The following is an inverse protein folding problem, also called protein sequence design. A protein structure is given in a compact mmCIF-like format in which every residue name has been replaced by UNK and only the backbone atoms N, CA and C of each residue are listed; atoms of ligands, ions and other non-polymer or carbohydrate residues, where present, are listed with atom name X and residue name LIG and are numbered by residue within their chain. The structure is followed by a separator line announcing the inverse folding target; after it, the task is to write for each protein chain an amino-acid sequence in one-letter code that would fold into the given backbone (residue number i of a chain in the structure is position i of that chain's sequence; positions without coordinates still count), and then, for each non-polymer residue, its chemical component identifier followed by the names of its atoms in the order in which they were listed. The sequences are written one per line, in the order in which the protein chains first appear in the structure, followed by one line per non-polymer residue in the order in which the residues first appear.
data_IF_067863669311
#
_entry.id   IF_067863669311
#
_cell.length_a   1.000
_cell.length_b   1.000
_cell.length_c   1.000
_cell.angle_alpha   90.00
_cell.angle_beta   90.00
_cell.angle_gamma   90.00
#
_symmetry.space_group_name_H-M   'P 1'
#
loop_
_entity.id
_entity.type
_entity.pdbx_description
1 polymer ?
#
# COMPACT_ATOMS: atom_id res chain seq x y z
N UNK A 1 -21.56 3.99 -12.00
CA UNK A 1 -21.21 2.81 -12.20
C UNK A 1 -21.77 1.99 -10.66
N UNK A 2 -22.15 0.86 -10.49
CA UNK A 2 -22.05 0.17 -8.98
C UNK A 2 -21.24 -0.55 -8.60
N UNK A 3 -20.25 -0.26 -7.83
CA UNK A 3 -18.76 -0.73 -8.04
C UNK A 3 -18.42 -1.09 -6.20
N UNK A 4 -18.68 -2.97 -6.12
CA UNK A 4 -18.03 -3.34 -5.38
C UNK A 4 -17.11 -3.59 -4.61
N UNK A 5 -16.03 -2.64 -3.57
CA UNK A 5 -15.01 -2.79 -3.28
C UNK A 5 -14.50 -3.63 -2.26
N UNK A 6 -13.66 -4.78 -2.44
CA UNK A 6 -13.63 -5.94 -1.14
C UNK A 6 -12.08 -5.48 -0.68
N UNK A 7 -12.32 -5.38 0.50
CA UNK A 7 -10.79 -4.38 1.62
C UNK A 7 -10.67 -5.75 2.02
N UNK A 8 -9.17 -5.26 2.51
CA UNK A 8 -8.69 -7.06 3.47
C UNK A 8 -9.48 -6.49 4.79
N UNK A 9 -9.53 -7.91 5.56
CA UNK A 9 -9.82 -8.18 6.84
C UNK A 9 -9.12 -7.85 8.19
N UNK A 10 -8.08 -7.30 8.06
CA UNK A 10 -6.63 -7.32 9.19
C UNK A 10 -7.52 -6.53 10.20
N UNK A 11 -7.67 -5.13 9.75
CA UNK A 11 -8.03 -3.82 10.24
C UNK A 11 -9.55 -3.37 9.36
N UNK A 12 -9.79 -2.37 10.91
CA UNK A 12 -11.24 -2.10 10.06
C UNK A 12 -10.41 -0.78 8.84
N UNK A 13 -11.06 -0.42 7.85
CA UNK A 13 -11.20 1.04 6.96
C UNK A 13 -11.06 2.14 7.92
N UNK A 14 -10.13 3.09 8.54
CA UNK A 14 -10.78 3.53 9.75
C UNK A 14 -9.24 4.66 9.56
N UNK A 15 -9.52 5.79 10.26
CA UNK A 15 -8.13 6.71 11.00
C UNK A 15 -8.58 6.47 12.41
N UNK A 16 -7.02 6.20 12.62
CA UNK A 16 -5.61 6.25 12.19
C UNK A 16 -5.39 4.64 11.07
N UNK A 17 -4.90 5.27 10.29
CA UNK A 17 -4.53 3.64 9.24
C UNK A 17 -3.63 3.11 9.90
N UNK A 18 -3.54 1.54 10.03
CA UNK A 18 -2.26 0.39 9.78
C UNK A 18 -1.26 0.04 9.07
N UNK A 19 -1.53 0.57 7.76
CA UNK A 19 -0.62 0.50 7.05
C UNK A 19 -1.67 1.34 5.25
N UNK A 20 -0.84 1.24 4.47
CA UNK A 20 -0.76 2.25 3.34
C UNK A 20 -2.43 1.53 2.43
N UNK A 21 -2.51 0.29 2.68
CA UNK A 21 -3.49 -0.48 1.66
C UNK A 21 -4.70 -0.19 2.65
N UNK A 22 -4.87 0.35 4.02
CA UNK A 22 -6.24 0.69 4.67
C UNK A 22 -5.85 2.08 4.46
N UNK A 23 -4.75 2.80 4.06
CA UNK A 23 -5.10 4.21 3.40
C UNK A 23 -5.61 4.51 2.05
N UNK A 24 -5.47 3.51 0.87
CA UNK A 24 -5.43 3.75 -0.30
C UNK A 24 -7.21 3.32 -0.96
N UNK A 25 -7.42 2.10 0.32
CA UNK A 25 -8.81 1.61 0.07
C UNK A 25 -9.60 2.96 0.70
N UNK A 26 -9.60 3.43 1.66
CA UNK A 26 -10.16 4.65 2.27
C UNK A 26 -10.02 5.68 0.88
N UNK A 27 -8.99 5.92 0.78
CA UNK A 27 -8.79 7.50 -0.11
C UNK A 27 -9.80 6.75 -1.63
N UNK A 28 -9.41 5.91 -2.36
CA UNK A 28 -10.12 5.42 -3.34
C UNK A 28 -11.68 5.43 -3.22
N UNK A 29 -11.81 4.96 -2.11
CA UNK A 29 -13.53 4.99 -2.06
C UNK A 29 -13.87 6.19 -2.25
N UNK A 30 -13.46 7.13 -1.35
CA UNK A 30 -13.89 8.36 -1.24
C UNK A 30 -14.16 8.93 -2.30
N UNK A 31 -13.07 8.57 -3.17
CA UNK A 31 -13.10 9.30 -4.44
C UNK A 31 -14.09 8.94 -5.49
N UNK A 32 -14.17 7.48 -5.47
CA UNK A 32 -15.02 7.37 -6.30
C UNK A 32 -16.52 7.51 -5.88
N UNK A 33 -17.00 7.55 -4.66
CA UNK A 33 -18.20 8.26 -4.29
C UNK A 33 -18.37 9.72 -4.19
N UNK A 34 -17.36 10.21 -4.44
CA UNK A 34 -17.76 11.96 -4.57
C UNK A 34 -17.50 12.13 -5.98
N UNK A 35 -17.13 11.00 -6.98
CA UNK A 35 -17.29 11.32 -8.57
C UNK A 35 -18.72 10.32 -8.85
N UNK A 36 -19.48 10.25 -8.30
CA UNK A 36 -20.92 10.05 -8.41
C UNK A 36 -21.02 8.31 -8.55
N UNK A 37 -19.84 7.50 -8.21
CA UNK A 37 -20.30 6.21 -8.59
C UNK A 37 -21.28 5.70 -7.16
N UNK A 38 -22.13 4.12 -7.13
CA UNK A 38 -22.47 3.74 -6.68
C UNK A 38 -21.54 2.84 -5.64
N UNK A 39 -20.97 3.30 -4.52
CA UNK A 39 -19.82 2.09 -4.13
C UNK A 39 -19.84 1.06 -2.48
N UNK A 40 -19.97 0.32 -3.01
CA UNK A 40 -20.45 -0.45 -1.47
C UNK A 40 -18.60 -0.70 -1.03
N UNK A 41 -18.55 -1.05 -0.16
CA UNK A 41 -17.24 -1.41 0.93
C UNK A 41 -17.06 -2.56 1.22
N UNK A 42 -17.02 -3.83 1.03
CA UNK A 42 -17.22 -4.94 2.13
C UNK A 42 -15.60 -5.29 2.73
N UNK A 43 -16.30 -5.04 3.99
CA UNK A 43 -14.63 -4.37 4.85
C UNK A 43 -15.42 -5.27 6.55
N UNK A 44 -14.25 -4.95 7.80
CA UNK A 44 -14.48 -5.52 8.38
C UNK A 44 -15.75 -3.87 9.38
N UNK A 45 -15.96 -4.75 10.26
CA UNK A 45 -16.90 -4.11 11.32
C UNK A 45 -15.75 -2.54 11.50
N UNK A 46 -16.73 -1.37 12.30
CA UNK A 46 -15.53 -0.35 12.51
C UNK A 46 -14.93 0.25 11.36
N UNK A 47 -14.95 -0.39 10.49
CA UNK A 47 -14.79 0.38 9.01
C UNK A 47 -15.38 2.20 8.64
N UNK A 48 -15.08 3.02 8.43
CA UNK A 48 -15.69 4.23 8.62
C UNK A 48 -16.86 4.06 7.47
N UNK A 49 -18.15 4.36 8.23
CA UNK A 49 -19.55 4.60 7.72
C UNK A 49 -19.99 5.46 6.58
N UNK A 50 -18.97 6.42 6.60
CA UNK A 50 -18.78 7.30 5.01
C UNK A 50 -18.89 7.12 3.96
N UNK A 51 -18.01 5.27 4.33
CA UNK A 51 -17.76 4.84 2.72
C UNK A 51 -18.81 3.89 2.42
N UNK A 52 -19.89 3.76 3.01
CA UNK A 52 -20.95 2.84 2.55
C UNK A 52 -20.66 1.53 2.72
N UNK A 53 -20.27 1.40 3.98
CA UNK A 53 -19.82 -0.12 4.39
C UNK A 53 -20.64 -1.07 4.96
N UNK A 54 -20.88 -2.27 4.15
CA UNK A 54 -21.46 -3.51 4.49
C UNK A 54 -20.03 -4.63 5.36
N UNK A 55 -20.50 -4.69 6.67
CA UNK A 55 -19.55 -5.17 6.87
C UNK A 55 -19.36 -6.98 6.72
N UNK A 56 -18.81 -7.45 6.45
CA UNK A 56 -18.46 -8.95 5.90
C UNK A 56 -17.73 -9.94 7.26
N UNK A 57 -17.21 -9.00 8.42
CA UNK A 57 -16.18 -9.75 9.75
C UNK A 57 -16.99 -8.63 10.82
N UNK A 58 -16.97 -9.10 11.94
CA UNK A 58 -17.55 -8.42 12.86
C UNK A 58 -16.34 -9.12 14.08
N UNK A 59 -16.37 -8.05 15.23
CA UNK A 59 -15.29 -8.79 16.55
C UNK A 59 -15.66 -9.55 17.05
N UNK A 60 -16.96 -10.14 17.11
CA UNK A 60 -17.42 -11.31 17.93
C UNK A 60 -17.55 -12.64 17.16
N UNK A 61 -17.07 -12.35 15.78
CA UNK A 61 -16.98 -13.54 14.99
C UNK A 61 -15.56 -14.14 15.60
N UNK A 62 -14.40 -13.52 16.37
CA UNK A 62 -13.44 -13.59 17.24
C UNK A 62 -13.49 -14.65 18.44
N UNK A 63 -13.84 -15.71 18.65
CA UNK A 63 -13.86 -16.28 19.73
C UNK A 63 -12.29 -16.87 20.05
N UNK A 64 -11.17 -16.03 21.15
CA UNK A 64 -10.08 -16.29 21.49
C UNK A 64 -10.28 -17.90 22.21
N UNK A 65 -10.79 -18.58 22.34
CA UNK A 65 -11.22 -19.13 23.40
C UNK A 65 -11.84 -20.82 22.85
N UNK A 66 -11.32 -21.61 21.82
CA UNK A 66 -11.77 -23.13 22.00
C UNK A 66 -10.34 -23.66 22.72
N UNK A 67 -10.55 -24.10 23.95
CA UNK A 67 -9.68 -24.46 24.70
C UNK A 67 -9.64 -26.17 24.86
N UNK A 68 -9.10 -26.75 23.70
CA UNK A 68 -8.25 -28.03 23.37
C UNK A 68 -7.23 -28.29 22.45
N UNK A 69 -6.50 -28.88 23.63
CA UNK A 69 -4.88 -29.55 23.44
C UNK A 69 -5.03 -28.88 21.63
N UNK A 70 -3.92 -27.72 21.60
CA UNK A 70 -3.68 -27.20 19.47
C UNK A 70 -1.74 -27.59 19.45
N UNK A 71 -2.15 -28.65 18.26
CA UNK A 71 -0.48 -29.21 17.60
C UNK A 71 -0.21 -27.45 16.68
N UNK A 72 1.26 -27.92 16.36
CA UNK A 72 1.66 -26.75 15.38
C UNK A 72 1.50 -26.64 13.79
N UNK A 73 0.51 -27.62 13.51
CA UNK A 73 -0.02 -27.60 12.23
C UNK A 73 -1.44 -27.22 12.10
N UNK A 74 -2.13 -26.12 12.97
CA UNK A 74 -3.30 -25.45 12.80
C UNK A 74 -3.26 -24.05 12.43
N UNK A 75 -4.36 -23.75 11.44
CA UNK A 75 -4.60 -22.75 11.28
C UNK A 75 -5.47 -21.64 12.54
N UNK A 76 -4.74 -20.66 12.47
CA UNK A 76 -5.45 -19.60 12.93
C UNK A 76 -6.69 -19.35 13.00
N UNK A 77 -8.03 -18.89 14.19
CA UNK A 77 -9.09 -18.66 14.18
C UNK A 77 -9.23 -18.10 13.18
N UNK A 78 -8.03 -16.38 13.17
CA UNK A 78 -8.14 -15.23 12.19
C UNK A 78 -8.38 -15.81 11.01
N UNK A 79 -7.76 -16.71 10.64
CA UNK A 79 -7.64 -17.23 8.97
C UNK A 79 -8.70 -17.97 9.38
N UNK A 80 -9.35 -18.53 9.77
CA UNK A 80 -10.61 -19.39 9.34
C UNK A 80 -11.73 -18.54 9.37
N UNK A 81 -11.89 -17.24 10.21
CA UNK A 81 -13.21 -16.60 10.03
C UNK A 81 -13.07 -15.76 8.85
N UNK A 82 -11.42 -15.02 8.36
CA UNK A 82 -11.38 -14.24 7.44
C UNK A 82 -11.51 -15.08 5.83
N UNK A 83 -11.30 -16.04 6.12
CA UNK A 83 -11.57 -17.74 5.05
C UNK A 83 -12.73 -17.26 4.71
N UNK A 84 -13.84 -17.58 5.62
CA UNK A 84 -15.42 -17.66 5.94
C UNK A 84 -16.05 -16.33 5.41
N UNK A 85 -16.00 -15.44 5.97
CA UNK A 85 -16.08 -13.88 5.43
C UNK A 85 -15.92 -13.59 4.05
N UNK A 86 -15.17 -14.20 3.22
CA UNK A 86 -15.03 -14.02 1.66
C UNK A 86 -15.53 -15.14 1.13
N UNK A 87 -15.84 -16.24 1.68
CA UNK A 87 -16.01 -17.29 1.27
C UNK A 87 -17.89 -16.85 1.05
N UNK A 88 -18.60 -16.52 1.88
CA UNK A 88 -20.12 -16.13 2.26
C UNK A 88 -20.32 -14.76 1.46
N UNK A 89 -19.29 -13.47 1.52
CA UNK A 89 -19.24 -12.78 0.66
C UNK A 89 -19.43 -13.32 -1.21
N UNK A 90 -18.44 -14.20 -1.17
CA UNK A 90 -18.75 -14.13 -2.68
C UNK A 90 -19.68 -15.12 -3.55
N UNK A 91 -20.30 -16.17 -2.51
CA UNK A 91 -21.85 -16.66 -2.79
C UNK A 91 -22.65 -15.80 -2.45
N UNK A 92 -22.56 -14.14 -2.17
CA UNK A 92 -23.77 -13.39 -2.46
C UNK A 92 -23.72 -12.38 -2.88
N UNK A 93 -22.48 -12.19 -3.38
CA UNK A 93 -22.20 -10.96 -4.03
C UNK A 93 -23.07 -10.87 -4.95
N UNK A 94 -23.33 -11.30 -6.06
CA UNK A 94 -24.36 -11.60 -7.05
C UNK A 94 -25.48 -10.44 -6.59
N UNK A 95 -26.24 -10.53 -5.56
CA UNK A 95 -27.42 -9.73 -5.18
C UNK A 95 -27.26 -8.79 -5.20
N UNK A 96 -26.05 -8.07 -5.14
CA UNK A 96 -26.05 -6.36 -4.87
C UNK A 96 -25.70 -6.14 -6.66
N UNK A 97 -25.87 -6.73 -7.76
CA UNK A 97 -25.80 -6.06 -9.06
C UNK A 97 -24.49 -5.86 -9.67
N UNK A 98 -23.41 -5.92 -9.06
CA UNK A 98 -22.50 -4.80 -9.25
C UNK A 98 -21.88 -4.82 -10.76
N UNK A 99 -21.78 -3.55 -10.98
CA UNK A 99 -21.11 -3.60 -12.58
C UNK A 99 -19.93 -3.83 -12.51
N UNK A 100 -18.58 -4.12 -11.48
CA UNK A 100 -17.33 -4.31 -11.17
C UNK A 100 -17.23 -4.74 -9.40
N UNK A 101 -16.41 -5.85 -9.76
CA UNK A 101 -15.38 -6.00 -8.17
C UNK A 101 -14.28 -5.34 -7.92
N UNK A 102 -14.03 -4.39 -7.34
CA UNK A 102 -12.33 -4.36 -7.03
C UNK A 102 -12.04 -4.51 -5.80
N UNK A 103 -10.94 -5.62 -6.54
CA UNK A 103 -10.38 -6.38 -4.87
C UNK A 103 -9.39 -6.37 -4.52
N UNK A 104 -8.92 -5.76 -3.38
CA UNK A 104 -8.44 -5.17 -2.00
C UNK A 104 -7.35 -6.43 -1.05
N UNK A 105 -8.35 -7.35 -1.21
CA UNK A 105 -8.44 -8.41 -0.16
C UNK A 105 -7.02 -8.59 0.52
N UNK A 106 -6.04 -9.10 -0.28
CA UNK A 106 -4.88 -9.78 0.12
C UNK A 106 -4.81 -11.25 -0.25
N UNK A 107 -6.59 -11.91 -0.34
CA UNK A 107 -7.30 -13.26 0.27
C UNK A 107 -7.37 -14.42 -1.53
N UNK A 108 -6.99 -14.89 -1.06
CA UNK A 108 -6.94 -16.05 -2.23
C UNK A 108 -8.32 -15.94 -2.22
N UNK A 109 -9.53 -16.45 -1.51
CA UNK A 109 -10.91 -16.68 -2.17
C UNK A 109 -11.43 -15.83 -2.74
N UNK A 110 -11.60 -14.33 -3.15
CA UNK A 110 -12.13 -13.97 -3.92
C UNK A 110 -11.12 -14.56 -5.73
N UNK A 111 -10.26 -14.62 -5.69
CA UNK A 111 -9.21 -14.52 -6.39
C UNK A 111 -9.56 -16.07 -7.68
N UNK A 112 -9.96 -17.26 -6.05
CA UNK A 112 -10.50 -18.74 -6.72
C UNK A 112 -12.03 -18.28 -7.09
N UNK A 113 -13.19 -18.18 -6.59
CA UNK A 113 -14.12 -17.75 -6.61
C UNK A 113 -14.69 -16.68 -7.84
N UNK A 114 -14.08 -16.29 -8.58
CA UNK A 114 -14.24 -15.45 -9.51
C UNK A 114 -14.76 -15.67 -10.85
N UNK A 115 -14.28 -16.99 -10.64
CA UNK A 115 -15.52 -17.79 -12.08
C UNK A 115 -17.07 -17.98 -11.37
N UNK A 116 -16.82 -17.98 -10.04
CA UNK A 116 -18.86 -18.32 -9.87
C UNK A 116 -19.63 -16.61 -10.08
N UNK A 117 -18.68 -15.75 -10.05
CA UNK A 117 -19.76 -14.04 -10.09
C UNK A 117 -19.83 -14.13 -11.34
N UNK A 118 -20.86 -12.92 -11.25
CA UNK A 118 -21.22 -12.18 -12.60
C UNK A 118 -20.34 -10.78 -12.73
N UNK A 119 -19.98 -10.59 -12.19
CA UNK A 119 -19.49 -9.22 -12.21
C UNK A 119 -18.05 -9.64 -12.63
N UNK A 120 -17.43 -8.41 -13.62
CA UNK A 120 -15.98 -8.90 -13.53
C UNK A 120 -14.60 -8.64 -12.91
N UNK A 121 -14.10 -8.83 -12.24
CA UNK A 121 -12.87 -8.12 -11.12
C UNK A 121 -11.90 -7.42 -11.61
N UNK A 122 -11.62 -6.42 -10.80
CA UNK A 122 -10.35 -6.02 -10.83
C UNK A 122 -9.68 -6.42 -9.69
N UNK A 123 -8.52 -7.10 -9.50
CA UNK A 123 -7.75 -7.52 -8.29
C UNK A 123 -6.47 -6.38 -8.68
N UNK A 124 -6.03 -5.92 -7.13
CA UNK A 124 -4.98 -5.10 -6.77
C UNK A 124 -3.90 -6.18 -6.17
N UNK A 125 -2.62 -6.02 -6.87
CA UNK A 125 -1.56 -6.52 -6.26
C UNK A 125 -0.62 -5.67 -5.40
N UNK A 126 -0.76 -5.78 -4.18
CA UNK A 126 -0.46 -4.96 -3.32
C UNK A 126 0.62 -5.43 -2.41
N UNK A 127 0.95 -6.36 -2.55
CA UNK A 127 2.03 -7.36 -2.37
C UNK A 127 3.07 -7.72 -3.57
N UNK A 128 4.55 -7.98 -3.10
CA UNK A 128 4.73 -9.62 -3.84
C UNK A 128 4.28 -10.41 -3.81
N UNK A 129 4.39 -12.10 -5.24
CA UNK A 129 4.51 -12.89 -4.74
C UNK A 129 3.92 -13.86 -3.43
N UNK A 130 2.96 -14.50 -2.62
CA UNK A 130 2.76 -14.98 -1.37
C UNK A 130 1.87 -16.38 -2.09
N UNK A 131 2.42 -17.50 -1.27
CA UNK A 131 1.97 -18.47 -1.67
C UNK A 131 0.30 -18.95 -2.39
N UNK A 132 -0.67 -18.25 -1.21
CA UNK A 132 -1.72 -18.64 -1.18
C UNK A 132 -2.63 -17.72 -2.67
N UNK A 133 -1.85 -16.54 -3.02
CA UNK A 133 -2.27 -15.74 -4.29
C UNK A 133 -1.65 -16.22 -5.44
N UNK A 134 -0.44 -16.90 -5.29
CA UNK A 134 0.22 -17.40 -6.42
C UNK A 134 -0.43 -18.42 -6.86
N UNK A 135 -1.15 -19.49 -6.08
CA UNK A 135 -2.09 -20.68 -6.61
C UNK A 135 -2.89 -20.31 -7.56
N UNK A 136 -3.63 -19.24 -6.10
CA UNK A 136 -5.20 -18.87 -6.69
C UNK A 136 -5.04 -18.07 -8.17
N UNK A 137 -3.99 -17.08 -8.12
CA UNK A 137 -3.76 -16.39 -9.76
C UNK A 137 -3.63 -18.00 -11.10
N UNK A 138 -2.73 -18.97 -10.78
CA UNK A 138 -2.53 -19.74 -11.19
C UNK A 138 -3.72 -20.27 -11.89
N UNK A 139 -4.38 -20.59 -10.94
CA UNK A 139 -5.82 -21.24 -11.35
C UNK A 139 -6.89 -20.70 -11.94
N UNK A 140 -6.75 -19.09 -11.89
CA UNK A 140 -7.94 -18.46 -12.20
C UNK A 140 -7.97 -17.74 -13.53
N UNK A 141 -6.28 -17.99 -13.82
CA UNK A 141 -5.94 -17.90 -15.31
C UNK A 141 -6.79 -18.55 -16.73
N UNK A 142 -7.14 -19.58 -15.94
CA UNK A 142 -7.58 -20.95 -17.19
C UNK A 142 -9.69 -20.21 -17.39
N UNK A 143 -9.68 -18.72 -16.43
CA UNK A 143 -10.95 -18.57 -16.80
C UNK A 143 -10.72 -17.64 -17.35
N UNK A 144 -9.51 -16.43 -17.19
CA UNK A 144 -9.41 -15.23 -17.67
C UNK A 144 -10.34 -14.00 -17.58
N UNK A 145 -10.81 -14.37 -16.07
CA UNK A 145 -12.16 -13.18 -15.63
C UNK A 145 -11.62 -11.85 -14.94
N UNK A 146 -10.41 -12.03 -14.17
CA UNK A 146 -9.71 -10.80 -13.26
C UNK A 146 -8.85 -10.45 -14.05
N UNK A 147 -8.80 -8.84 -14.16
CA UNK A 147 -7.60 -7.84 -14.78
C UNK A 147 -7.02 -7.41 -13.74
N UNK A 148 -5.59 -8.20 -13.39
CA UNK A 148 -5.02 -7.43 -12.46
C UNK A 148 -4.22 -6.64 -12.64
N UNK A 149 -3.98 -5.68 -11.58
CA UNK A 149 -3.46 -4.86 -11.57
C UNK A 149 -2.31 -4.59 -10.39
N UNK A 150 -0.84 -3.76 -10.91
CA UNK A 150 0.26 -3.72 -9.65
C UNK A 150 0.51 -2.80 -9.33
N UNK A 151 0.67 -2.39 -8.22
CA UNK A 151 1.19 -0.56 -7.57
C UNK A 151 2.21 0.20 -8.62
N UNK A 152 3.00 -0.95 -9.02
CA UNK A 152 4.61 -0.64 -9.36
C UNK A 152 4.70 -1.46 -10.31
N UNK A 153 6.11 -1.27 -11.56
CA UNK A 153 6.73 -1.46 -12.00
C UNK A 153 7.99 -2.35 -11.70
N UNK A 154 8.02 -2.90 -10.81
CA UNK A 154 8.64 -3.63 -10.02
C UNK A 154 7.89 -4.74 -8.83
N UNK A 155 6.83 -4.39 -8.64
CA UNK A 155 5.68 -5.38 -8.17
C UNK A 155 5.51 -5.93 -9.15
N UNK A 156 5.30 -5.24 -10.25
CA UNK A 156 4.79 -6.26 -11.60
C UNK A 156 5.16 -7.35 -12.10
N UNK A 157 6.83 -6.93 -11.99
CA UNK A 157 7.58 -7.92 -12.58
C UNK A 157 7.97 -9.07 -11.48
N UNK A 158 7.79 -9.13 -10.33
CA UNK A 158 8.23 -10.03 -9.20
C UNK A 158 6.37 -11.02 -9.90
N UNK A 159 5.60 -10.62 -10.10
CA UNK A 159 4.32 -11.38 -10.27
C UNK A 159 3.96 -11.81 -12.19
N UNK A 160 5.03 -11.15 -12.53
CA UNK A 160 5.52 -11.59 -14.45
C UNK A 160 5.15 -13.21 -14.20
N UNK A 161 5.46 -14.09 -13.76
CA UNK A 161 5.14 -15.74 -13.84
C UNK A 161 3.96 -16.15 -13.73
N UNK A 162 3.23 -15.18 -12.99
CA UNK A 162 1.57 -15.84 -12.35
C UNK A 162 0.38 -15.36 -13.12
N UNK A 163 0.78 -13.46 -12.99
CA UNK A 163 -0.23 -12.71 -13.96
C UNK A 163 0.58 -12.01 -15.00
N UNK A 164 1.26 -12.39 -16.42
CA UNK A 164 1.70 -11.83 -17.25
C UNK A 164 1.11 -10.69 -17.89
N UNK A 165 -0.64 -10.34 -17.67
CA UNK A 165 -0.75 -9.87 -18.48
C UNK A 165 -1.57 -8.47 -16.84
N UNK A 166 -0.32 -7.75 -16.62
CA UNK A 166 -0.48 -6.75 -15.17
C UNK A 166 -0.55 -5.65 -15.72
N UNK A 167 -1.71 -5.15 -15.38
CA UNK A 167 -1.55 -3.93 -15.57
C UNK A 167 -0.90 -2.98 -14.63
N UNK A 168 0.00 -1.59 -14.82
CA UNK A 168 0.49 -0.97 -13.36
C UNK A 168 0.06 0.38 -13.65
N UNK A 169 -0.92 0.64 -11.96
CA UNK A 169 -1.34 2.12 -12.15
C UNK A 169 -0.64 2.06 -10.59
N UNK A 170 0.20 3.35 -10.46
CA UNK A 170 0.89 3.50 -9.21
C UNK A 170 -0.25 3.66 -7.78
N UNK A 171 0.07 3.63 -7.19
CA UNK A 171 -0.59 4.16 -6.14
C UNK A 171 -0.28 5.74 -6.38
N UNK A 172 -1.74 7.01 -5.31
CA UNK A 172 -1.22 8.19 -5.59
C UNK A 172 -1.50 9.01 -4.07
N UNK A 173 -1.31 9.87 -3.86
CA UNK A 173 -1.65 10.52 -2.92
C UNK A 173 -1.97 12.02 -2.93
N UNK A 174 -2.77 12.24 -2.10
CA UNK A 174 -3.81 14.06 -1.85
C UNK A 174 -2.49 14.73 -2.02
N UNK A 175 -2.21 15.17 -3.25
CA UNK A 175 -1.17 16.34 -3.50
C UNK A 175 -1.78 17.55 -2.93
N UNK A 176 -2.84 17.84 -2.32
CA UNK A 176 -3.42 19.38 -1.99
C UNK A 176 -3.37 18.82 -0.45
N UNK A 177 -3.17 17.35 0.36
CA UNK A 177 -3.01 17.62 1.41
C UNK A 177 -1.05 17.48 1.87
N UNK A 178 -0.43 17.51 1.18
CA UNK A 178 1.06 17.37 0.98
C UNK A 178 1.77 19.00 0.59
N UNK A 179 2.02 19.63 1.48
CA UNK A 179 2.53 21.05 1.34
C UNK A 179 3.92 21.03 0.61
N UNK A 180 4.02 21.75 -1.03
CA UNK A 180 5.65 21.92 -0.96
C UNK A 180 6.33 23.09 -0.32
N UNK A 181 7.57 22.56 -0.07
CA UNK A 181 8.40 23.19 0.60
C UNK A 181 9.27 23.59 -0.03
N UNK A 182 9.84 24.65 -0.52
CA UNK A 182 10.63 25.42 -1.85
C UNK A 182 12.28 25.20 -0.97
N UNK A 183 11.98 25.51 -0.21
CA UNK A 183 13.27 25.42 1.06
C UNK A 183 13.25 24.72 2.37
N UNK A 184 14.73 23.98 2.75
CA UNK A 184 14.26 23.13 3.93
C UNK A 184 15.25 24.35 4.94
N UNK A 185 14.69 24.48 6.52
CA UNK A 185 15.24 24.69 7.67
C UNK A 185 15.41 23.95 9.08
N UNK A 186 15.46 22.39 8.62
CA UNK A 186 15.19 22.30 9.76
C UNK A 186 16.86 21.19 10.79
N UNK A 187 17.50 21.10 9.24
CA UNK A 187 19.05 20.81 9.97
C UNK A 187 19.40 19.40 10.37
N UNK A 188 18.20 18.63 9.75
CA UNK A 188 17.90 16.99 10.26
C UNK A 188 17.59 16.70 9.15
N UNK A 189 17.56 14.77 8.33
CA UNK A 189 16.74 13.99 7.75
C UNK A 189 16.18 13.01 8.91
N UNK A 190 14.62 12.81 7.88
CA UNK A 190 13.86 12.61 8.29
C UNK A 190 13.90 10.95 8.07
N UNK A 191 13.34 9.96 8.76
CA UNK A 191 12.92 8.23 8.70
C UNK A 191 11.75 8.13 8.92
N UNK A 192 10.47 7.66 8.43
CA UNK A 192 9.08 7.83 8.63
C UNK A 192 8.83 6.08 8.15
N UNK A 193 8.02 5.57 9.06
CA UNK A 193 6.77 4.37 8.76
C UNK A 193 6.99 3.71 9.96
N UNK A 194 6.02 2.72 10.05
CA UNK A 194 6.38 1.70 11.14
C UNK A 194 7.68 1.33 11.74
N UNK A 195 7.71 1.05 12.90
CA UNK A 195 9.54 0.64 13.05
C UNK A 195 9.30 -0.79 13.33
N UNK A 196 9.42 -1.58 12.45
CA UNK A 196 9.46 -3.17 11.98
C UNK A 196 11.14 -3.50 11.06
N UNK A 197 11.27 -4.45 11.59
CA UNK A 197 12.38 -5.30 10.81
C UNK A 197 12.15 -4.79 9.40
N UNK A 198 11.17 -5.39 8.81
CA UNK A 198 10.69 -5.03 6.85
C UNK A 198 11.34 -3.57 6.70
N UNK A 199 11.18 -2.62 7.00
CA UNK A 199 11.33 -1.46 7.13
C UNK A 199 12.86 -0.27 7.06
N UNK A 200 13.51 -1.42 7.90
CA UNK A 200 15.20 -1.25 8.38
C UNK A 200 15.71 -0.03 8.97
N UNK A 201 15.06 0.40 10.06
CA UNK A 201 15.57 1.46 10.83
C UNK A 201 16.90 1.50 10.98
N UNK A 202 17.17 0.49 11.84
CA UNK A 202 18.88 0.44 11.97
C UNK A 202 19.80 0.49 10.87
N UNK A 203 19.92 0.46 9.82
CA UNK A 203 20.20 0.76 8.89
C UNK A 203 20.26 2.18 8.54
N UNK A 204 19.31 3.04 8.89
CA UNK A 204 19.15 4.33 8.41
C UNK A 204 19.89 5.34 9.81
N UNK A 205 19.99 4.45 11.01
CA UNK A 205 20.53 5.19 12.33
C UNK A 205 21.79 5.20 11.92
N UNK A 206 22.61 3.79 11.26
CA UNK A 206 23.36 3.68 11.15
C UNK A 206 24.71 4.55 10.23
N UNK A 207 23.77 4.83 9.06
CA UNK A 207 23.97 5.70 8.07
C UNK A 207 23.96 7.16 8.44
N UNK A 208 23.15 7.38 9.11
CA UNK A 208 22.86 8.76 9.61
C UNK A 208 24.05 9.15 10.64
N UNK A 209 24.69 8.32 11.43
CA UNK A 209 25.67 8.64 12.38
C UNK A 209 27.12 8.26 11.50
N UNK A 210 27.06 7.86 10.54
CA UNK A 210 28.45 7.84 9.36
C UNK A 210 28.03 9.23 8.66
N UNK A 211 27.32 9.62 8.68
CA UNK A 211 26.66 10.90 7.38
C UNK A 211 27.58 12.04 8.29
N UNK A 212 27.52 12.15 9.97
CA UNK A 212 27.32 13.56 10.22
C UNK A 212 25.72 14.31 10.49
N UNK A 213 25.27 13.40 10.70
CA UNK A 213 23.71 13.94 10.15
C UNK A 213 22.77 13.99 11.41
N UNK A 214 21.93 14.62 11.73
CA UNK A 214 20.77 14.58 13.05
C UNK A 214 19.46 13.97 12.47
N UNK A 215 19.01 13.22 12.83
CA UNK A 215 17.66 12.05 12.26
C UNK A 215 16.25 12.63 13.73
N UNK A 216 15.59 12.48 12.81
CA UNK A 216 14.12 12.48 13.46
C UNK A 216 12.77 11.37 12.67
N UNK A 217 12.76 10.32 13.20
CA UNK A 217 12.37 9.23 13.53
C UNK A 217 10.43 9.16 13.85
N UNK A 218 9.50 8.95 13.12
CA UNK A 218 8.57 9.26 13.43
C UNK A 218 7.61 7.65 12.55
N UNK A 219 6.99 7.12 13.95
CA UNK A 219 6.46 6.02 13.45
C UNK A 219 5.76 5.26 14.19
N UNK A 220 4.63 4.11 15.10
CA UNK A 220 4.30 3.56 15.59
C UNK A 220 5.41 2.29 15.52
N UNK A 221 5.57 2.14 16.84
CA UNK A 221 6.47 0.23 17.42
C UNK A 221 5.85 -0.82 16.97
N UNK A 222 6.21 -1.42 15.64
CA UNK A 222 5.30 -2.51 15.36
C UNK A 222 5.66 -3.65 15.55
N UNK A 223 6.68 -3.89 16.02
CA UNK A 223 7.68 -4.87 16.57
C UNK A 223 8.51 -4.39 17.60
N UNK A 224 8.12 -4.97 18.87
CA UNK A 224 8.65 -4.75 19.94
C UNK A 224 10.30 -5.32 20.65
N UNK A 225 9.94 -6.68 19.84
CA UNK A 225 11.48 -7.34 19.96
C UNK A 225 12.71 -6.32 19.10
N UNK A 226 12.37 -6.27 17.33
CA UNK A 226 12.97 -5.03 16.72
C UNK A 226 13.99 -4.20 17.78
N UNK A 227 12.65 -3.17 17.96
CA UNK A 227 12.87 -1.98 18.92
C UNK A 227 13.60 -2.37 19.72
N UNK A 228 13.76 -3.18 20.59
CA UNK A 228 14.51 -3.58 22.17
C UNK A 228 15.94 -3.67 21.77
N UNK A 229 15.80 -4.86 20.64
CA UNK A 229 17.23 -5.35 20.72
C UNK A 229 18.02 -4.86 19.31
N UNK A 230 17.50 -4.08 18.27
CA UNK A 230 18.23 -3.44 17.01
C UNK A 230 17.83 -2.16 17.04
N UNK A 231 16.78 -1.18 17.50
CA UNK A 231 16.88 0.27 17.85
C UNK A 231 17.73 0.99 19.08
N UNK A 232 16.92 0.47 20.05
CA UNK A 232 17.04 1.28 21.42
C UNK A 232 18.46 1.46 21.84
N UNK A 233 19.54 0.14 21.34
CA UNK A 233 21.24 -0.16 21.71
C UNK A 233 21.80 0.69 20.99
N UNK A 234 20.86 1.27 19.86
CA UNK A 234 21.62 2.29 18.56
C UNK A 234 21.15 3.91 18.55
N UNK A 235 20.46 4.39 19.78
CA UNK A 235 19.72 5.73 20.11
C UNK A 235 20.98 6.42 20.31
N UNK A 236 20.87 7.44 20.22
CA UNK A 236 22.14 8.76 20.84
C UNK A 236 21.48 10.29 20.62
N UNK A 237 21.96 11.48 20.92
CA UNK A 237 21.58 12.84 21.35
C UNK A 237 21.47 13.03 19.86
N UNK A 238 22.33 12.29 18.76
CA UNK A 238 21.86 12.98 17.51
C UNK A 238 20.35 12.14 16.42
N UNK A 239 19.81 11.00 17.64
CA UNK A 239 18.05 10.39 16.99
C UNK A 239 16.95 11.03 18.14
N UNK A 240 16.14 11.56 17.70
CA UNK A 240 15.03 12.14 18.06
C UNK A 240 13.87 11.18 17.67
N UNK A 241 13.53 10.17 18.54
CA UNK A 241 12.24 9.48 18.32
C UNK A 241 10.63 10.40 18.77
N UNK A 242 9.95 10.68 17.53
CA UNK A 242 8.35 11.39 17.99
C UNK A 242 7.26 10.44 18.15
N UNK A 243 7.85 9.31 17.72
CA UNK A 243 6.53 8.22 17.84
C UNK A 243 5.52 8.45 16.80
N UNK A 244 4.11 8.16 17.06
CA UNK A 244 3.41 8.60 15.79
C UNK A 244 2.88 9.53 15.70
N UNK A 245 2.99 10.11 14.89
CA UNK A 245 2.52 11.47 13.73
C UNK A 245 1.23 11.53 13.10
N UNK A 246 0.89 12.26 13.38
CA UNK A 246 -0.63 12.52 11.90
C UNK A 246 -0.18 12.95 10.93
N UNK A 247 -1.13 13.07 9.71
CA UNK A 247 -0.54 13.31 8.55
C UNK A 247 -0.13 14.96 8.65
N UNK A 248 -0.70 16.15 9.33
CA UNK A 248 -0.27 17.49 9.63
C UNK A 248 1.36 17.70 10.17
N UNK A 249 1.38 16.34 10.72
CA UNK A 249 2.57 16.79 11.51
C UNK A 249 3.57 16.37 10.78
N UNK A 250 3.26 15.23 10.45
CA UNK A 250 4.54 14.19 9.34
C UNK A 250 4.72 15.06 7.81
N UNK A 251 3.89 16.49 7.47
CA UNK A 251 3.73 16.97 6.22
C UNK A 251 4.93 18.19 6.51
N UNK A 252 4.67 18.60 8.11
CA UNK A 252 5.57 20.25 8.33
C UNK A 252 6.87 19.29 8.63
N UNK A 253 7.01 18.02 9.44
CA UNK A 253 8.40 16.98 9.64
C UNK A 253 9.36 16.46 8.46
N UNK A 254 8.30 16.33 7.24
CA UNK A 254 9.33 15.65 6.14
C UNK A 254 9.53 17.19 5.11
N UNK A 255 8.81 18.38 5.48
CA UNK A 255 9.03 19.42 4.36
C UNK A 255 10.14 20.50 4.74
N UNK A 256 10.52 20.09 6.43
CA UNK A 256 11.53 20.75 6.77
C UNK A 256 12.85 20.04 7.23
N UNK A 257 12.64 18.57 6.53
CA UNK A 257 13.40 18.18 6.22
C UNK A 257 14.51 18.00 4.85
N UNK A 258 15.94 17.83 5.70
CA UNK A 258 16.90 18.05 4.08
C UNK A 258 17.18 17.07 2.89
N UNK A 259 16.82 15.38 3.64
CA UNK A 259 16.51 14.86 3.11
C UNK A 259 15.74 13.44 3.47
N UNK A 260 14.51 12.54 3.09
CA UNK A 260 14.08 11.52 3.55
C UNK A 260 14.88 10.45 3.29
N UNK A 261 15.22 9.38 4.31
CA UNK A 261 16.00 7.93 4.20
C UNK A 261 14.89 7.04 4.51
N UNK A 262 14.81 5.87 3.86
CA UNK A 262 13.93 5.38 2.84
C UNK A 262 14.81 3.74 2.78
N UNK A 263 14.84 2.73 4.08
CA UNK A 263 15.82 1.59 4.10
C UNK A 263 14.65 0.39 4.08
N UNK A 264 14.33 0.28 3.10
CA UNK A 264 13.54 -1.15 2.73
C UNK A 264 14.35 -2.18 2.99
N UNK A 265 14.03 -3.37 3.87
CA UNK A 265 14.51 -4.99 3.91
C UNK A 265 13.60 -5.88 3.43
N UNK A 266 12.96 -5.46 2.51
CA UNK A 266 11.90 -6.57 2.04
C UNK A 266 11.72 -5.38 0.52
N UNK A 267 10.93 -6.44 -0.41
CA UNK A 267 10.66 -6.33 -1.67
C UNK A 267 9.04 -5.37 -1.43
N UNK A 268 9.51 -3.79 -1.10
CA UNK A 268 8.89 -2.71 -1.17
C UNK A 268 7.86 -2.81 -2.09
N UNK A 269 6.71 -3.44 -2.43
CA UNK A 269 5.52 -3.06 -3.91
C UNK A 269 5.49 -1.90 -4.19
N UNK A 270 5.49 -0.79 -2.97
CA UNK A 270 5.37 0.46 -3.82
C UNK A 270 6.26 1.70 -2.84
N UNK A 271 5.82 1.97 -1.71
CA UNK A 271 6.45 2.86 -0.86
C UNK A 271 5.67 4.23 -0.50
N UNK A 272 4.64 4.38 -0.53
CA UNK A 272 3.81 5.46 -0.11
C UNK A 272 4.80 6.90 0.24
N UNK A 273 5.52 6.58 1.28
CA UNK A 273 6.71 7.24 1.81
C UNK A 273 7.55 8.19 1.31
N UNK A 274 7.95 7.46 -0.35
CA UNK A 274 8.32 8.19 -1.19
C UNK A 274 7.75 9.18 -1.69
N UNK A 275 6.44 8.80 -2.36
CA UNK A 275 5.63 9.91 -2.49
C UNK A 275 5.26 10.92 -2.09
N UNK A 276 5.27 10.75 -0.36
CA UNK A 276 4.88 11.85 0.16
C UNK A 276 6.27 12.89 0.50
N UNK A 277 7.15 12.03 0.30
CA UNK A 277 8.77 13.52 0.53
C UNK A 277 8.71 13.67 -0.44
N UNK A 278 8.62 13.12 -1.85
CA UNK A 278 8.80 14.08 -3.29
C UNK A 278 7.51 15.09 -3.45
N UNK A 279 6.41 14.96 -2.70
CA UNK A 279 5.77 15.50 -2.76
C UNK A 279 5.76 16.87 -2.00
N UNK A 280 6.31 16.56 -0.27
CA UNK A 280 6.72 17.98 0.32
C UNK A 280 7.95 18.88 -0.28
N UNK A 281 8.46 17.96 -1.51
CA UNK A 281 9.78 18.68 -2.10
C UNK A 281 11.10 17.77 -1.41
N UNK A 282 10.95 17.10 -0.58
CA UNK A 282 11.76 16.86 -0.03
C UNK A 282 12.22 15.76 -0.34
N UNK A 283 14.00 15.80 -1.55
CA UNK A 283 14.55 14.55 -2.05
C UNK A 283 14.92 13.24 -0.88
N UNK A 284 15.19 12.03 -1.27
CA UNK A 284 14.93 10.32 -0.78
C UNK A 284 16.47 10.21 -0.82
N UNK A 285 17.20 9.61 -0.03
CA UNK A 285 18.14 8.94 0.11
C UNK A 285 17.74 7.15 0.85
N UNK A 286 18.31 6.40 -0.29
CA UNK A 286 17.50 4.86 0.22
C UNK A 286 18.12 3.81 -0.06
N UNK A 287 17.54 2.64 0.09
CA UNK A 287 17.56 1.47 -0.64
C UNK A 287 17.23 1.12 -1.97
N UNK A 288 18.28 0.58 -3.01
CA UNK A 288 17.91 0.18 -4.09
C UNK A 288 16.76 -1.36 -4.28
N UNK A 289 16.12 -1.25 -3.42
CA UNK A 289 15.16 -2.43 -3.08
C UNK A 289 13.56 -2.15 -3.24
N UNK A 290 13.21 -3.22 -4.23
CA UNK A 290 11.55 -3.48 -4.59
C UNK A 290 11.76 -2.19 -5.53
N UNK A 291 10.25 -1.39 -5.07
CA UNK A 291 9.97 0.01 -6.07
C UNK A 291 10.81 0.92 -6.13
N UNK A 292 11.75 1.11 -4.88
CA UNK A 292 12.29 2.65 -4.56
C UNK A 292 12.89 2.99 -5.99
N UNK A 293 13.63 1.91 -7.08
CA UNK A 293 14.64 2.36 -7.82
C UNK A 293 13.57 2.88 -9.35
N UNK A 294 11.86 2.56 -9.21
CA UNK A 294 11.47 2.76 -10.20
C UNK A 294 10.70 3.88 -9.61
N UNK A 295 10.14 4.23 -8.64
CA UNK A 295 9.60 5.16 -8.40
C UNK A 295 10.65 6.88 -7.49
N UNK A 296 12.19 6.78 -7.78
CA UNK A 296 12.98 7.91 -8.09
C UNK A 296 14.02 7.97 -9.31
N UNK A 297 14.46 9.05 -9.55
CA UNK A 297 15.33 9.40 -10.61
C UNK A 297 16.35 10.29 -10.26
N UNK A 298 17.35 10.33 -10.84
CA UNK A 298 18.61 11.00 -10.05
C UNK A 298 18.40 12.60 -9.72
N UNK A 299 17.28 13.16 -10.08
CA UNK A 299 17.25 14.25 -9.84
C UNK A 299 16.63 14.61 -8.12
N UNK A 300 16.01 13.42 -8.11
CA UNK A 300 14.62 13.46 -6.97
C UNK A 300 15.18 12.48 -5.59
N UNK A 301 16.46 11.54 -5.69
CA UNK A 301 16.68 10.71 -5.03
C UNK A 301 18.37 10.08 -5.29
N UNK A 302 18.85 9.55 -4.23
CA UNK A 302 20.45 9.05 -4.18
C UNK A 302 20.06 7.17 -3.69
N UNK A 303 19.86 6.42 -4.37
CA UNK A 303 20.03 4.85 -4.04
C UNK A 303 21.51 4.47 -3.59
N UNK A 304 21.73 3.20 -2.78
CA UNK A 304 22.53 2.62 -2.29
C UNK A 304 22.31 1.38 -2.80
N UNK A 305 23.53 0.52 -3.12
CA UNK A 305 22.90 -1.16 -3.59
C UNK A 305 23.33 -1.63 -1.96
N UNK A 306 22.03 -2.92 -1.30
CA UNK A 306 22.18 -3.46 -0.75
C UNK A 306 22.21 -2.93 0.77
N UNK A 307 22.64 -3.34 1.82
CA UNK A 307 22.57 -2.90 3.11
C UNK A 307 23.94 -2.01 3.52
N UNK A 308 24.66 -1.89 2.54
CA UNK A 308 26.24 -1.22 2.65
C UNK A 308 25.38 0.41 3.58
N UNK A 309 25.82 0.86 4.86
CA UNK A 309 25.21 1.81 5.54
C UNK A 309 26.71 2.85 5.14
N UNK A 310 28.01 2.78 5.02
CA UNK A 310 28.42 3.69 4.51
C UNK A 310 28.27 4.45 2.93
N UNK A 311 27.80 3.60 2.01
CA UNK A 311 26.99 3.91 1.22
C UNK A 311 25.84 4.85 1.44
N UNK A 312 25.29 4.15 1.86
CA UNK A 312 23.76 4.97 2.29
C UNK A 312 24.35 6.21 2.89
N UNK A 313 25.19 6.39 3.91
CA UNK A 313 25.68 7.34 3.81
C UNK A 313 26.19 8.93 3.42
N UNK A 314 26.69 8.25 2.36
CA UNK A 314 26.95 8.99 1.16
C UNK A 314 25.61 9.49 -0.01
N UNK A 315 25.19 8.63 0.04
CA UNK A 315 23.75 8.91 -0.38
C UNK A 315 23.04 9.88 0.42
N UNK A 316 22.77 9.79 1.75
CA UNK A 316 22.33 11.15 2.42
C UNK A 316 22.72 12.15 2.37
N UNK A 317 23.98 12.51 2.16
CA UNK A 317 24.71 13.45 1.95
C UNK A 317 24.16 14.27 0.55
N UNK A 318 24.72 13.52 -0.60
CA UNK A 318 24.37 13.76 -2.11
C UNK A 318 22.69 14.13 -1.93
N UNK A 319 21.93 13.04 -1.35
CA UNK A 319 20.39 13.72 -1.29
C UNK A 319 20.14 14.64 -1.48
N UNK A 320 20.65 15.68 -0.02
CA UNK A 320 20.23 16.58 0.23
C UNK A 320 20.59 17.92 -0.22
N UNK A 321 21.70 17.70 -1.44
CA UNK A 321 21.96 18.63 -2.67
C UNK A 321 21.11 18.91 -3.84
N UNK A 322 20.10 18.09 -4.03
CA UNK A 322 19.31 18.02 -5.06
C UNK A 322 17.95 19.00 -4.81
N UNK A 323 17.48 19.62 -5.91
CA UNK A 323 16.70 20.28 -6.02
C UNK A 323 15.50 19.94 -6.00
N UNK A 324 14.56 20.71 -4.89
CA UNK A 324 13.25 20.40 -3.91
C UNK A 324 11.78 20.59 -4.50
N UNK A 325 12.06 21.07 -5.58
CA UNK A 325 11.01 21.51 -6.76
C UNK A 325 10.79 20.19 -7.75
N UNK A 326 11.85 19.90 -8.64
CA UNK A 326 12.48 18.75 -9.15
C UNK A 326 11.42 17.30 -8.37
N UNK A 327 11.55 17.39 -7.26
CA UNK A 327 10.87 16.27 -6.20
C UNK A 327 9.35 16.62 -6.22
N UNK A 328 8.94 17.69 -6.44
CA UNK A 328 7.57 18.09 -6.13
C UNK A 328 7.08 17.60 -7.94
N UNK A 329 7.49 18.56 -8.94
CA UNK A 329 7.18 18.18 -10.02
C UNK A 329 7.10 16.41 -10.47
N UNK A 330 8.19 15.44 -10.11
CA UNK A 330 8.04 13.88 -9.78
C UNK A 330 6.90 13.48 -8.91
N UNK A 331 6.09 13.77 -8.16
CA UNK A 331 5.77 13.74 -7.35
C UNK A 331 4.12 13.69 -8.31
N UNK A 332 3.82 15.42 -8.57
CA UNK A 332 2.59 15.41 -9.46
C UNK A 332 2.29 14.91 -10.52
N UNK A 333 3.64 14.44 -10.91
CA UNK A 333 3.70 13.71 -12.63
C UNK A 333 3.07 12.43 -11.99
N UNK A 334 3.82 11.49 -10.99
CA UNK A 334 3.51 10.10 -11.21
C UNK A 334 2.81 9.75 -9.72
N UNK A 335 2.53 10.66 -9.06
CA UNK A 335 1.55 10.38 -7.37
C UNK A 335 0.59 11.15 -7.72
N UNK A 336 -0.20 11.79 -8.24
CA UNK A 336 -1.49 12.31 -8.14
C UNK A 336 -2.42 11.28 -7.58
N UNK A 337 -3.42 10.92 -6.87
CA UNK A 337 -4.53 10.65 -6.40
C UNK A 337 -5.15 10.47 -7.15
N UNK A 338 -6.13 11.69 -8.41
CA UNK A 338 -6.38 11.86 -9.23
C UNK A 338 -6.18 10.85 -10.38
N UNK A 339 -4.92 11.34 -10.98
CA UNK A 339 -4.57 10.17 -11.85
C UNK A 339 -4.77 9.14 -12.16
N UNK A 340 -4.28 8.55 -10.62
CA UNK A 340 -4.95 7.02 -10.12
C UNK A 340 -6.37 6.63 -10.38
N UNK A 341 -7.01 7.60 -9.73
CA UNK A 341 -8.84 7.50 -10.11
C UNK A 341 -8.81 7.41 -11.45
N UNK A 342 -9.05 8.50 -11.79
CA UNK A 342 -9.03 7.74 -13.45
C UNK A 342 -8.72 6.82 -14.33
N UNK A 343 -7.19 6.32 -13.86
CA UNK A 343 -6.61 4.97 -14.33
C UNK A 343 -7.66 3.94 -13.81
N UNK A 344 -8.24 3.79 -12.83
CA UNK A 344 -9.10 2.69 -12.89
C UNK A 344 -10.39 2.68 -13.49
N UNK A 345 -10.96 4.15 -13.00
CA UNK A 345 -12.01 4.50 -13.70
C UNK A 345 -12.18 4.06 -15.62
N UNK A 346 -10.93 4.79 -16.06
CA UNK A 346 -10.59 4.12 -17.21
C UNK A 346 -11.19 2.11 -17.45
N UNK A 347 -10.05 1.92 -16.43
CA UNK A 347 -10.10 0.61 -16.73
C UNK A 347 -11.57 -0.24 -15.99
N UNK A 348 -12.42 0.16 -14.89
CA UNK A 348 -13.58 -0.80 -14.82
C UNK A 348 -15.00 -0.40 -16.09
N UNK A 349 -14.57 1.12 -16.96
CA UNK A 349 -15.59 0.91 -17.91
C UNK A 349 -15.04 0.27 -19.05
N UNK A 350 -13.71 -0.19 -19.40
CA UNK A 350 -13.55 -1.03 -20.44
C UNK A 350 -13.92 -2.13 -20.22
N UNK A 351 -13.52 -2.67 -18.78
CA UNK A 351 -14.35 -4.29 -18.39
C UNK A 351 -16.13 -4.13 -18.29
N UNK A 352 -16.56 -3.60 -18.05
CA UNK A 352 -18.09 -3.04 -17.66
C UNK A 352 -18.50 -3.45 -19.17
N UNK A 353 -18.07 -2.50 -20.30
CA UNK A 353 -18.68 -2.68 -21.69
C UNK A 353 -18.86 -4.08 -21.88
N UNK A 354 -17.47 -4.53 -22.06
CA UNK A 354 -17.36 -5.69 -22.23
C UNK A 354 -18.44 -7.46 -21.96
N UNK A 355 -18.91 -6.65 -21.06
CA UNK A 355 -19.88 -7.72 -20.42
C UNK A 355 -21.51 -7.33 -20.79
N UNK A 356 -21.78 -6.02 -20.79
CA UNK A 356 -22.69 -5.33 -22.07
C UNK A 356 -22.86 -6.40 -23.35
N UNK A 357 -21.91 -5.96 -24.19
CA UNK A 357 -21.28 -6.56 -25.83
C UNK A 357 -21.66 -7.98 -25.67
N UNK A 358 -20.96 -8.79 -24.28
CA UNK A 358 -21.47 -10.05 -24.42
C UNK A 358 -22.93 -10.74 -24.35
N UNK A 359 -23.50 -10.43 -23.25
CA UNK A 359 -25.46 -10.57 -22.93
C UNK A 359 -25.99 -9.81 -24.17
N UNK A 360 -25.42 -8.86 -25.05
CA UNK A 360 -26.64 -8.80 -26.38
C UNK A 360 -26.25 -10.13 -27.45
N UNK A 361 -25.13 -10.29 -27.22
CA UNK A 361 -24.57 -11.33 -28.26
C UNK A 361 -25.20 -12.79 -27.87
N UNK A 362 -25.48 -13.50 -26.52
CA UNK A 362 -26.17 -14.16 -26.06
C UNK A 362 -28.14 -13.64 -25.95
N UNK A 363 -28.27 -12.97 -25.87
CA UNK A 363 -29.56 -12.87 -25.80
C UNK A 363 -30.15 -12.61 -27.99
N UNK A 364 -29.37 -12.81 -29.00
CA UNK A 364 -29.81 -12.42 -29.87
C UNK A 364 -29.68 -13.39 -30.87
N UNK A 365 -28.43 -14.77 -30.03
CA UNK A 365 -28.15 -16.69 -30.79
C UNK A 365 -29.46 -16.95 -30.03
#
# INVERSE_FOLDING_TARGET
MKIGIIAHLKYPINKPFMGGLEAFTYDICQRLLARGHDVLLYACAGSDPILNVRPILCEDDYHPITSSQFTSRQLSTEYISTHHAYVELMQEIDKDELDVIFNNSLNYVPIMMSALVKAPMVTVLHTPPIFELKNAIRREQYHGRIKYVSVSASNARNWKDYAPQCNVIHNGIDLAAWQFYPENDGGYIMWFGRIHPDKGLHLAIEAAKLAGKKMKVAGAISDAHYYETEILPRLDESIELLGPCDHRQLNELIGHAEAAVITPCWEEPFGLVVAEALACGTPVAGIAKGALPYLLDERTGKLCSGDNVQELGDCILAAGQLDRLDCRQRAEELFDVEKMVDSYEALFNKISIGKREMKIKADVS
#
